data_IF_373338165351
#
_entry.id   IF_373338165351
#
_cell.length_a   1.000
_cell.length_b   1.000
_cell.length_c   1.000
_cell.angle_alpha   90.00
_cell.angle_beta   90.00
_cell.angle_gamma   90.00
#
_symmetry.space_group_name_H-M   'P 1'
#
loop_
_entity.id
_entity.type
_entity.pdbx_description
1 polymer ?
#
# COMPACT_ATOMS: atom_id res chain seq x y z
N UNK A 1 29.11 14.23 18.64
CA UNK A 1 27.95 13.31 18.93
C UNK A 1 27.84 12.50 18.37
N UNK A 2 27.89 13.33 16.69
CA UNK A 2 27.66 12.26 15.50
C UNK A 2 29.20 10.81 15.57
N UNK A 3 29.70 11.14 16.02
CA UNK A 3 31.07 10.15 15.69
C UNK A 3 31.56 8.90 16.82
N UNK A 4 30.48 9.47 18.29
CA UNK A 4 30.35 8.30 19.19
C UNK A 4 29.59 7.52 18.62
N UNK A 5 28.20 8.54 18.36
CA UNK A 5 26.58 7.40 18.04
C UNK A 5 26.93 6.07 16.44
N UNK A 6 28.18 6.90 15.85
CA UNK A 6 28.51 6.04 14.51
C UNK A 6 29.29 5.13 15.26
N UNK A 7 30.28 5.23 16.28
CA UNK A 7 31.20 4.34 16.73
C UNK A 7 30.64 2.90 17.69
N UNK A 8 29.09 3.42 18.53
CA UNK A 8 28.00 2.41 19.51
C UNK A 8 27.09 1.87 17.84
N UNK A 9 27.23 2.31 16.75
CA UNK A 9 26.00 1.40 15.70
C UNK A 9 27.14 0.48 15.30
N UNK A 10 28.96 0.33 15.37
CA UNK A 10 29.69 -0.77 14.99
C UNK A 10 29.69 -1.88 16.28
N UNK A 11 29.09 -1.59 17.50
CA UNK A 11 29.06 -2.92 18.21
C UNK A 11 28.59 -4.43 18.26
N UNK A 12 28.57 -4.53 19.47
CA UNK A 12 27.42 -6.09 19.27
C UNK A 12 26.15 -5.85 18.95
N UNK A 13 25.06 -7.15 18.24
CA UNK A 13 23.64 -6.27 17.55
C UNK A 13 23.01 -5.95 18.46
N UNK A 14 22.85 -6.22 20.53
CA UNK A 14 22.37 -5.84 20.80
C UNK A 14 22.23 -4.18 21.16
N UNK A 15 23.64 -4.01 21.31
CA UNK A 15 24.00 -2.30 21.38
C UNK A 15 23.72 -1.70 20.24
N UNK A 16 23.59 -2.46 19.19
CA UNK A 16 23.18 -1.95 17.91
C UNK A 16 21.61 -1.22 18.05
N UNK A 17 21.19 -1.99 18.33
CA UNK A 17 19.53 -2.03 18.57
C UNK A 17 19.00 -0.94 19.56
N UNK A 18 19.59 -1.13 20.69
CA UNK A 18 19.83 -0.02 21.61
C UNK A 18 19.89 1.28 20.78
N UNK A 19 21.00 1.42 20.31
CA UNK A 19 21.14 2.95 19.30
C UNK A 19 20.17 3.07 18.81
N UNK A 20 20.16 2.56 18.00
CA UNK A 20 18.78 2.75 17.15
C UNK A 20 18.15 2.88 17.46
N UNK A 21 17.40 2.49 18.70
CA UNK A 21 16.05 3.04 19.02
C UNK A 21 16.52 4.38 19.96
N UNK A 22 17.26 4.79 20.20
CA UNK A 22 17.66 6.06 20.92
C UNK A 22 17.74 7.16 19.92
N UNK A 23 18.56 6.89 19.00
CA UNK A 23 18.51 7.42 17.99
C UNK A 23 17.08 8.05 16.92
N UNK A 24 16.41 6.57 16.93
CA UNK A 24 14.94 7.44 16.90
C UNK A 24 14.36 8.52 17.59
N UNK A 25 14.37 8.35 18.68
CA UNK A 25 13.86 9.42 20.21
C UNK A 25 14.74 10.49 19.67
N UNK A 26 15.77 10.69 19.51
CA UNK A 26 16.96 11.76 19.47
C UNK A 26 16.87 12.89 18.42
N UNK A 27 16.17 11.70 16.99
CA UNK A 27 15.78 12.40 16.18
C UNK A 27 14.41 13.16 15.53
N UNK A 28 13.34 13.16 17.17
CA UNK A 28 12.12 13.74 17.06
C UNK A 28 12.48 15.14 17.27
N UNK A 29 13.77 15.47 18.02
CA UNK A 29 14.01 17.14 18.63
C UNK A 29 15.02 17.34 17.91
N UNK A 30 16.01 16.54 17.20
CA UNK A 30 17.32 17.02 16.09
C UNK A 30 17.05 16.53 15.26
N UNK A 31 16.64 16.39 14.13
CA UNK A 31 16.14 15.77 12.65
C UNK A 31 17.14 15.52 11.51
N UNK A 32 18.43 16.42 11.79
CA UNK A 32 19.20 16.58 11.11
C UNK A 32 20.93 15.76 11.85
N UNK A 33 20.40 15.14 13.01
CA UNK A 33 21.38 15.13 13.60
C UNK A 33 22.93 14.08 12.95
N UNK A 34 22.08 13.36 11.97
CA UNK A 34 22.47 11.83 11.34
C UNK A 34 22.97 11.61 9.83
N UNK A 35 22.08 12.91 9.34
CA UNK A 35 21.89 12.89 7.76
C UNK A 35 23.58 12.71 7.16
N UNK A 36 24.55 13.00 7.42
CA UNK A 36 26.00 12.42 6.90
C UNK A 36 26.64 11.20 6.82
N UNK A 37 25.55 10.36 7.71
CA UNK A 37 26.33 9.25 8.21
C UNK A 37 25.57 7.92 8.35
N UNK A 38 24.16 8.20 6.86
CA UNK A 38 23.32 6.99 6.22
C UNK A 38 24.12 5.66 6.27
N UNK A 39 25.60 5.47 5.61
CA UNK A 39 26.53 4.39 5.67
C UNK A 39 26.60 3.46 6.71
N UNK A 40 26.71 3.98 7.74
CA UNK A 40 26.63 3.20 9.03
C UNK A 40 25.14 2.79 9.78
N UNK A 41 24.18 2.58 8.97
CA UNK A 41 22.86 2.61 9.23
C UNK A 41 22.32 1.61 8.18
N UNK A 42 23.16 1.14 7.16
CA UNK A 42 22.74 0.39 5.94
C UNK A 42 22.67 -0.94 6.88
N UNK A 43 21.80 -1.99 5.90
CA UNK A 43 21.45 -3.48 6.83
C UNK A 43 22.54 -3.85 6.13
N UNK A 44 23.21 -5.16 6.96
CA UNK A 44 24.10 -5.83 6.51
C UNK A 44 23.50 -7.21 6.84
N UNK A 45 24.15 -8.25 5.77
CA UNK A 45 23.44 -9.86 5.64
C UNK A 45 23.60 -10.32 7.05
N UNK A 46 24.88 -10.19 7.67
CA UNK A 46 24.92 -11.09 8.83
C UNK A 46 24.27 -9.91 10.53
N UNK A 47 23.24 -8.87 9.96
CA UNK A 47 23.02 -7.99 11.52
C UNK A 47 21.02 -9.18 11.56
N UNK A 48 21.05 -9.41 12.47
CA UNK A 48 20.20 -10.31 12.94
C UNK A 48 18.54 -9.43 12.59
N UNK A 49 17.34 -10.13 12.44
CA UNK A 49 16.31 -9.30 11.63
C UNK A 49 15.82 -7.83 12.61
N UNK A 50 15.77 -8.29 13.99
CA UNK A 50 15.31 -6.89 14.94
C UNK A 50 16.44 -5.94 14.82
N UNK A 51 17.93 -5.65 14.21
CA UNK A 51 18.42 -4.76 13.70
C UNK A 51 18.33 -4.60 12.62
N UNK A 52 18.15 -4.75 11.45
CA UNK A 52 17.60 -4.87 10.20
C UNK A 52 16.43 -4.18 10.11
N UNK A 53 15.41 -4.41 10.81
CA UNK A 53 14.11 -3.76 11.01
C UNK A 53 14.29 -2.38 11.33
N UNK A 54 14.87 -2.37 12.33
CA UNK A 54 15.29 -0.91 13.03
C UNK A 54 16.52 -0.11 11.88
N UNK A 55 17.38 -0.50 11.47
CA UNK A 55 18.21 0.17 10.51
C UNK A 55 17.32 0.61 9.50
N UNK A 56 16.09 -0.25 8.93
CA UNK A 56 15.68 0.10 7.65
C UNK A 56 14.30 1.24 8.39
N UNK A 57 13.93 1.55 9.38
CA UNK A 57 13.21 2.55 9.98
C UNK A 57 14.22 3.72 10.16
N UNK A 58 15.15 3.53 10.35
CA UNK A 58 15.86 4.95 10.34
C UNK A 58 16.02 5.20 9.30
N UNK A 59 16.45 4.47 8.40
CA UNK A 59 17.15 5.33 6.73
C UNK A 59 16.10 5.63 6.26
N UNK A 60 14.60 5.11 6.54
CA UNK A 60 12.98 5.86 6.25
C UNK A 60 12.93 7.12 6.70
N UNK A 61 13.35 7.48 8.22
CA UNK A 61 13.00 8.46 8.81
C UNK A 61 14.21 9.78 7.99
N UNK A 62 15.20 9.12 7.95
CA UNK A 62 16.76 10.26 7.54
C UNK A 62 16.70 10.47 6.03
N UNK A 63 15.82 9.47 5.10
CA UNK A 63 15.58 9.50 3.70
C UNK A 63 15.31 11.45 3.42
N UNK A 64 16.30 12.20 2.49
CA UNK A 64 16.13 13.62 1.81
C UNK A 64 16.65 13.44 0.27
N UNK A 65 15.84 14.57 -0.08
CA UNK A 65 16.02 14.07 -1.64
C UNK A 65 17.08 14.25 -2.17
N UNK A 66 18.45 14.62 -1.30
CA UNK A 66 19.34 14.30 -1.73
C UNK A 66 20.19 13.05 -1.94
N UNK A 67 19.14 11.90 -0.79
CA UNK A 67 20.34 10.87 -0.62
C UNK A 67 18.95 10.11 -1.10
N UNK A 68 17.57 9.75 -1.59
CA UNK A 68 16.87 9.40 -1.34
C UNK A 68 16.83 8.28 -3.17
N UNK A 69 17.82 8.93 -4.24
CA UNK A 69 18.26 7.61 -4.72
C UNK A 69 19.26 6.88 -4.67
N UNK A 70 19.90 7.29 -3.54
CA UNK A 70 20.56 6.14 -2.65
C UNK A 70 19.97 5.32 -1.84
N UNK A 71 19.57 5.67 -1.24
CA UNK A 71 18.48 4.09 -0.37
C UNK A 71 17.40 3.62 -1.00
N UNK A 72 16.91 4.00 -2.34
CA UNK A 72 16.06 3.58 -2.95
C UNK A 72 16.99 2.26 -3.61
N UNK A 73 18.06 2.62 -4.18
CA UNK A 73 19.22 1.44 -4.94
C UNK A 73 19.35 0.49 -3.63
N UNK A 74 19.42 0.84 -1.76
CA UNK A 74 19.42 -0.08 -1.39
C UNK A 74 18.79 -1.07 -0.89
N UNK A 75 17.21 -0.17 -0.99
CA UNK A 75 15.53 -0.91 -0.70
C UNK A 75 15.65 -1.63 -1.83
N UNK A 76 16.18 -1.62 -3.24
CA UNK A 76 16.12 -2.78 -4.04
C UNK A 76 16.88 -4.15 -3.47
N UNK A 77 18.24 -3.76 -3.67
CA UNK A 77 18.89 -4.71 -2.92
C UNK A 77 18.11 -5.55 -1.53
N UNK A 78 17.43 -4.56 -0.43
CA UNK A 78 16.91 -5.55 0.66
C UNK A 78 15.85 -6.46 0.16
N UNK A 79 15.21 -6.12 -0.78
CA UNK A 79 13.69 -6.53 -1.42
C UNK A 79 13.99 -8.22 -1.79
N UNK A 80 15.36 -8.43 -1.83
CA UNK A 80 16.08 -9.45 -2.27
C UNK A 80 16.50 -10.57 -1.48
N UNK A 81 16.06 -10.03 0.22
CA UNK A 81 16.26 -10.94 0.96
C UNK A 81 15.38 -11.88 1.53
N UNK A 82 15.99 -13.13 1.81
CA UNK A 82 14.71 -14.81 2.30
C UNK A 82 14.09 -14.24 3.26
N UNK A 83 14.42 -13.53 4.08
CA UNK A 83 13.53 -13.15 5.14
C UNK A 83 12.03 -12.63 4.56
N UNK A 84 10.62 -13.13 4.56
CA UNK A 84 10.09 -12.22 4.06
C UNK A 84 9.46 -11.09 4.37
N UNK A 85 9.31 -11.32 6.05
CA UNK A 85 9.10 -10.63 7.02
C UNK A 85 9.43 -9.15 6.72
N UNK A 86 11.12 -9.03 6.32
CA UNK A 86 11.79 -7.96 6.43
C UNK A 86 11.48 -7.54 4.65
N UNK A 87 11.28 -8.27 3.80
CA UNK A 87 11.06 -8.27 2.39
C UNK A 87 9.34 -7.00 2.18
N UNK A 88 8.41 -7.99 3.24
CA UNK A 88 7.39 -6.91 3.15
C UNK A 88 7.69 -5.49 3.94
N UNK A 89 8.48 -5.40 4.66
CA UNK A 89 8.53 -3.86 5.46
C UNK A 89 9.63 -2.84 4.34
N UNK A 90 10.66 -3.85 3.16
CA UNK A 90 11.22 -2.86 2.45
C UNK A 90 10.05 -2.30 1.17
N UNK A 91 9.20 -3.04 1.06
CA UNK A 91 7.70 -2.73 0.34
C UNK A 91 7.54 -1.66 0.82
N UNK A 92 6.85 -1.46 2.12
CA UNK A 92 5.92 -0.77 2.38
C UNK A 92 7.04 0.56 2.58
N UNK A 93 8.34 0.01 2.90
CA UNK A 93 9.58 1.17 2.75
C UNK A 93 9.60 2.45 1.72
N UNK A 94 9.59 1.31 0.58
CA UNK A 94 9.80 2.22 -0.84
C UNK A 94 8.29 3.17 -0.81
N UNK A 95 7.18 2.51 -0.60
CA UNK A 95 6.23 3.66 -0.66
C UNK A 95 5.91 4.84 0.05
N UNK A 96 6.85 4.42 1.37
CA UNK A 96 7.06 5.80 2.28
C UNK A 96 8.10 6.52 1.74
N UNK A 97 8.63 6.30 0.98
CA UNK A 97 9.62 7.00 0.37
C UNK A 97 8.70 8.04 -0.55
N UNK A 98 8.24 7.24 -1.75
CA UNK A 98 7.67 8.02 -2.60
C UNK A 98 6.87 9.10 -2.06
N UNK A 99 5.71 8.63 -0.85
CA UNK A 99 5.07 9.31 -0.63
C UNK A 99 5.66 10.92 0.26
N UNK A 100 7.08 11.19 0.69
CA UNK A 100 7.79 11.73 1.50
C UNK A 100 8.67 12.91 0.67
N UNK A 101 9.17 12.16 -0.65
CA UNK A 101 10.22 12.51 -1.87
C UNK A 101 9.46 12.42 -3.02
N UNK A 102 8.71 13.47 -3.66
CA UNK A 102 7.94 13.29 -4.77
C UNK A 102 9.00 13.31 -5.82
N UNK A 103 10.28 13.51 -6.30
CA UNK A 103 11.16 13.41 -7.20
C UNK A 103 11.31 12.33 -7.55
N UNK A 104 11.12 11.34 -6.56
CA UNK A 104 11.65 9.84 -6.97
C UNK A 104 10.11 8.88 -6.93
N UNK A 105 9.21 9.26 -7.09
CA UNK A 105 7.71 8.45 -6.79
C UNK A 105 7.52 7.80 -8.12
N UNK A 106 7.98 8.08 -9.33
CA UNK A 106 7.85 7.67 -10.50
C UNK A 106 8.87 6.10 -10.40
N UNK A 107 10.20 6.16 -9.71
CA UNK A 107 11.33 5.37 -9.90
C UNK A 107 10.75 4.65 -8.83
N UNK A 108 10.20 4.91 -7.58
CA UNK A 108 9.85 3.51 -6.84
C UNK A 108 8.70 3.46 -7.01
N UNK A 109 7.70 3.58 -7.65
CA UNK A 109 6.69 3.03 -8.60
C UNK A 109 7.69 1.38 -9.67
N UNK A 110 8.05 1.87 -10.46
CA UNK A 110 9.04 1.56 -11.15
C UNK A 110 9.78 0.21 -10.54
N UNK A 111 10.06 0.56 -9.47
CA UNK A 111 10.36 -0.84 -8.64
C UNK A 111 9.99 -1.61 -8.07
N UNK A 112 8.92 -0.81 -7.27
CA UNK A 112 7.63 -1.91 -6.75
C UNK A 112 7.23 -3.07 -7.85
N UNK A 113 7.41 -2.55 -9.44
CA UNK A 113 6.85 -3.30 -10.47
C UNK A 113 7.99 -4.74 -10.74
N UNK A 114 8.89 -3.82 -10.70
CA UNK A 114 10.34 -5.05 -11.27
C UNK A 114 10.50 -5.94 -9.50
N UNK A 115 10.12 -5.56 -8.66
CA UNK A 115 9.84 -6.65 -7.42
C UNK A 115 9.23 -7.39 -7.78
N UNK A 116 7.86 -7.17 -7.11
CA UNK A 116 6.49 -8.43 -7.63
C UNK A 116 6.96 -9.31 -8.84
N UNK A 117 6.78 -8.73 -10.00
CA UNK A 117 7.23 -9.40 -11.05
C UNK A 117 8.93 -10.60 -10.78
N UNK A 118 9.61 -10.24 -10.15
CA UNK A 118 10.43 -11.00 -9.46
C UNK A 118 9.93 -12.28 -8.18
N UNK A 119 9.16 -11.67 -7.69
CA UNK A 119 8.82 -12.40 -6.06
C UNK A 119 7.03 -11.94 -5.60
N UNK A 120 6.59 -12.76 -7.03
CA UNK A 120 4.89 -12.37 -6.86
C UNK A 120 4.53 -12.68 -5.48
N UNK A 121 5.09 -13.69 -4.26
CA UNK A 121 4.72 -13.37 -3.11
C UNK A 121 4.73 -12.21 -2.23
N UNK A 122 5.31 -11.68 -2.51
CA UNK A 122 5.24 -9.76 -2.51
C UNK A 122 3.87 -8.61 -3.13
N UNK A 123 3.24 -9.59 -3.65
CA UNK A 123 2.01 -8.96 -4.42
C UNK A 123 0.80 -8.08 -3.48
N UNK A 124 0.77 -8.63 -2.18
CA UNK A 124 -0.47 -8.36 -1.76
C UNK A 124 0.36 -6.23 -1.30
N UNK A 125 1.63 -6.84 -0.68
CA UNK A 125 2.31 -5.43 -0.09
C UNK A 125 2.30 -4.35 -1.07
N UNK A 126 2.90 -4.99 -2.57
CA UNK A 126 3.03 -4.24 -3.56
C UNK A 126 1.67 -3.55 -4.04
N UNK A 127 0.63 -4.50 -4.66
CA UNK A 127 -0.73 -3.68 -4.38
C UNK A 127 -0.95 -2.28 -3.22
N UNK A 128 -0.79 -2.62 -2.05
CA UNK A 128 -1.64 -1.76 -1.11
C UNK A 128 -0.61 -0.50 -1.23
N UNK A 129 0.71 -1.14 -1.18
CA UNK A 129 1.15 0.23 -1.66
C UNK A 129 1.52 1.06 -2.49
N UNK A 130 1.34 0.38 -4.04
CA UNK A 130 0.94 1.65 -4.95
C UNK A 130 -0.89 2.30 -4.70
N UNK A 131 -1.57 1.47 -4.22
CA UNK A 131 -2.73 2.52 -3.81
C UNK A 131 -2.17 3.55 -2.97
N UNK A 132 -1.62 3.18 -1.76
CA UNK A 132 -0.89 4.54 -1.18
C UNK A 132 -0.22 5.71 -2.04
N UNK A 133 -0.01 5.40 -2.53
CA UNK A 133 0.82 5.82 -3.47
C UNK A 133 0.05 6.84 -4.77
N UNK A 134 -0.82 6.27 -5.65
CA UNK A 134 -1.61 6.42 -6.30
C UNK A 134 -3.12 7.75 -5.64
N UNK A 135 -2.70 7.11 -4.15
CA UNK A 135 -3.72 8.35 -3.66
C UNK A 135 -3.29 9.75 -3.66
N UNK A 136 -2.11 10.08 -3.49
CA UNK A 136 -1.18 11.61 -3.31
C UNK A 136 -1.28 11.84 -4.94
N UNK A 137 -0.58 11.01 -6.20
CA UNK A 137 0.24 10.74 -6.93
C UNK A 137 -0.64 10.00 -7.93
N UNK A 138 -2.07 10.31 -8.39
CA UNK A 138 -2.49 9.49 -9.25
C UNK A 138 -2.43 9.04 -10.80
N UNK A 139 -1.33 10.13 -11.56
CA UNK A 139 -0.59 9.84 -12.39
C UNK A 139 0.40 8.69 -12.21
N UNK A 140 0.61 7.98 -11.18
CA UNK A 140 1.35 7.25 -10.82
C UNK A 140 0.63 5.58 -10.84
N UNK A 141 -0.55 5.80 -11.48
CA UNK A 141 -1.37 4.51 -11.57
C UNK A 141 -0.86 3.01 -12.28
N UNK A 142 -0.29 2.53 -12.00
CA UNK A 142 -0.33 0.91 -12.71
C UNK A 142 -0.73 -0.18 -12.41
N UNK A 143 -1.96 -0.08 -11.99
CA UNK A 143 -2.83 -1.29 -11.93
C UNK A 143 -3.09 -2.12 -12.71
N UNK A 144 -3.63 -1.75 -14.34
CA UNK A 144 -3.76 -2.51 -15.19
C UNK A 144 -2.65 -3.12 -15.35
N UNK A 145 -1.20 -2.64 -15.40
CA UNK A 145 -0.09 -3.48 -15.27
C UNK A 145 -0.39 -4.70 -14.58
N UNK A 146 -0.66 -4.58 -13.06
CA UNK A 146 -0.22 -5.60 -12.07
C UNK A 146 -1.19 -6.79 -12.44
N UNK A 147 -2.63 -6.18 -12.78
CA UNK A 147 -3.50 -6.89 -13.14
C UNK A 147 -3.22 -8.21 -14.46
N UNK A 148 -2.71 -7.61 -15.32
CA UNK A 148 -2.65 -8.25 -16.46
C UNK A 148 -1.03 -9.33 -15.82
N UNK A 149 0.00 -8.78 -15.41
CA UNK A 149 0.76 -9.54 -15.03
C UNK A 149 0.76 -10.97 -13.64
N UNK A 150 -0.05 -10.62 -12.60
CA UNK A 150 -0.26 -11.07 -11.74
C UNK A 150 -1.92 -11.77 -11.63
N UNK A 151 -2.78 -11.26 -12.22
CA UNK A 151 -4.20 -11.66 -12.04
C UNK A 151 -4.96 -10.84 -10.79
N UNK A 152 -6.01 -10.46 -10.99
CA UNK A 152 -6.73 -9.62 -9.76
C UNK A 152 -7.09 -10.93 -8.70
N UNK A 153 -7.15 -11.93 -9.11
CA UNK A 153 -7.56 -13.30 -8.47
C UNK A 153 -5.94 -14.08 -7.27
N UNK A 154 -4.93 -13.30 -7.47
CA UNK A 154 -3.87 -13.77 -6.90
C UNK A 154 -3.78 -13.41 -5.30
N UNK A 155 -4.40 -11.85 -5.41
CA UNK A 155 -4.28 -11.27 -4.27
C UNK A 155 -5.24 -11.82 -3.25
N UNK A 156 -4.41 -12.66 -2.47
CA UNK A 156 -5.20 -13.43 -1.11
C UNK A 156 -5.15 -12.61 -0.05
N UNK A 157 -4.35 -11.82 0.35
CA UNK A 157 -4.39 -11.01 1.88
C UNK A 157 -5.65 -9.82 1.21
N UNK A 158 -6.59 -10.24 2.78
CA UNK A 158 -7.71 -8.98 2.87
C UNK A 158 -7.38 -7.76 2.40
N UNK A 159 -6.38 -7.23 3.20
CA UNK A 159 -6.05 -5.64 3.23
C UNK A 159 -5.45 -5.22 1.13
N UNK A 160 -4.98 -6.10 0.74
CA UNK A 160 -4.68 -5.55 -0.57
C UNK A 160 -5.53 -6.06 -1.75
N UNK A 161 -6.91 -7.01 -1.10
CA UNK A 161 -8.24 -7.00 -1.80
C UNK A 161 -8.59 -5.38 -1.79
N UNK A 162 -9.11 -5.08 -0.86
CA UNK A 162 -9.37 -3.58 -0.28
C UNK A 162 -8.68 -2.43 -0.95
N UNK A 163 -7.51 -2.62 -1.12
CA UNK A 163 -6.35 -1.98 -1.80
C UNK A 163 -6.78 -1.61 -3.13
N UNK A 164 -6.48 -3.26 -3.92
CA UNK A 164 -6.99 -3.50 -4.89
C UNK A 164 -8.75 -2.60 -5.56
N UNK A 165 -9.73 -2.99 -4.93
CA UNK A 165 -10.89 -2.75 -5.24
C UNK A 165 -11.10 -1.27 -5.27
N UNK A 166 -10.37 -0.65 -4.35
CA UNK A 166 -10.36 0.79 -4.23
C UNK A 166 -9.87 1.50 -5.41
N UNK A 167 -8.66 0.96 -5.93
CA UNK A 167 -8.11 1.43 -6.84
C UNK A 167 -9.42 1.31 -8.26
N UNK A 168 -9.90 0.03 -8.47
CA UNK A 168 -10.72 -0.41 -9.25
C UNK A 168 -11.83 0.91 -9.28
N UNK A 169 -12.55 0.87 -8.55
CA UNK A 169 -13.71 1.47 -8.29
C UNK A 169 -13.22 3.51 -8.31
N UNK A 170 -12.20 3.82 -7.70
CA UNK A 170 -11.93 5.46 -8.15
C UNK A 170 -11.73 5.74 -9.48
N UNK A 171 -10.68 4.48 -10.18
CA UNK A 171 -9.80 4.96 -11.27
C UNK A 171 -10.66 4.05 -12.42
N UNK A 172 -11.79 3.80 -12.58
CA UNK A 172 -12.83 2.59 -13.15
C UNK A 172 -12.80 2.94 -14.88
N UNK A 173 -12.70 4.68 -15.07
CA UNK A 173 -12.31 5.10 -16.06
C UNK A 173 -11.27 4.44 -16.61
N UNK A 174 -9.95 4.39 -16.55
CA UNK A 174 -8.98 4.14 -16.77
C UNK A 174 -8.81 2.60 -16.89
N UNK A 175 -8.83 1.75 -16.50
CA UNK A 175 -9.17 0.27 -16.16
C UNK A 175 -10.10 -0.49 -16.93
N UNK A 176 -8.98 -1.56 -18.17
CA UNK A 176 -10.43 -2.23 -19.08
C UNK A 176 -11.39 -3.14 -18.28
N UNK A 177 -10.52 -4.15 -17.45
CA UNK A 177 -11.30 -5.18 -17.22
C UNK A 177 -11.81 -4.66 -15.88
N UNK A 178 -12.34 -3.75 -15.75
CA UNK A 178 -12.44 -3.32 -13.96
C UNK A 178 -14.09 -4.16 -13.64
N UNK A 179 -15.19 -4.09 -14.41
CA UNK A 179 -16.34 -4.39 -14.07
C UNK A 179 -16.22 -6.14 -14.27
N UNK A 180 -15.74 -6.59 -15.19
CA UNK A 180 -15.42 -8.32 -15.24
C UNK A 180 -15.28 -9.08 -13.55
N UNK A 181 -13.58 -7.67 -13.36
CA UNK A 181 -12.74 -7.83 -11.92
C UNK A 181 -13.87 -8.16 -10.99
N UNK A 182 -14.66 -6.77 -11.08
CA UNK A 182 -15.23 -6.68 -9.37
C UNK A 182 -16.36 -7.65 -9.68
N UNK A 183 -17.38 -7.62 -10.40
CA UNK A 183 -18.24 -8.71 -10.42
C UNK A 183 -17.68 -10.04 -10.01
N UNK A 184 -16.67 -10.26 -10.05
CA UNK A 184 -16.11 -12.12 -9.58
C UNK A 184 -16.14 -11.38 -7.92
N UNK A 185 -15.52 -10.69 -7.40
CA UNK A 185 -15.91 -9.92 -6.13
C UNK A 185 -17.04 -10.27 -5.24
N UNK A 186 -18.01 -9.51 -6.31
CA UNK A 186 -19.67 -9.62 -5.93
C UNK A 186 -20.09 -10.92 -5.06
N UNK A 187 -19.34 -11.81 -6.69
CA UNK A 187 -19.99 -13.37 -6.37
C UNK A 187 -19.95 -13.87 -5.57
N UNK A 188 -18.23 -13.38 -4.52
CA UNK A 188 -18.47 -14.40 -3.17
C UNK A 188 -18.41 -13.05 -2.11
N UNK A 189 -19.11 -12.20 -2.68
CA UNK A 189 -19.32 -10.84 -1.38
C UNK A 189 -19.56 -11.20 -0.46
N UNK A 190 -20.23 -11.95 0.52
CA UNK A 190 -20.91 -12.60 1.90
C UNK A 190 -20.05 -13.66 2.44
N UNK A 191 -18.42 -14.44 1.81
CA UNK A 191 -17.88 -15.03 1.96
C UNK A 191 -16.72 -13.95 2.22
N UNK A 192 -16.36 -12.54 1.67
CA UNK A 192 -15.16 -12.03 1.85
C UNK A 192 -15.20 -11.07 3.38
N UNK A 193 -14.45 -10.58 4.20
CA UNK A 193 -13.99 -10.10 5.66
C UNK A 193 -15.13 -8.58 5.46
N UNK A 194 -15.73 -8.13 6.43
CA UNK A 194 -16.40 -7.23 6.53
C UNK A 194 -15.75 -5.95 5.84
N UNK A 195 -14.29 -5.93 5.93
CA UNK A 195 -13.65 -4.58 5.07
C UNK A 195 -13.53 -4.62 3.82
N UNK A 196 -13.36 -6.00 2.90
CA UNK A 196 -13.46 -6.19 1.72
C UNK A 196 -15.41 -5.57 1.19
N UNK A 197 -16.05 -6.08 2.05
CA UNK A 197 -17.70 -5.94 1.81
C UNK A 197 -18.11 -4.51 1.19
N UNK A 198 -17.40 -3.73 2.43
CA UNK A 198 -17.35 -2.79 2.54
C UNK A 198 -16.73 -1.97 1.17
N UNK A 199 -15.51 -2.35 1.12
CA UNK A 199 -13.95 -1.67 -0.17
C UNK A 199 -15.80 -1.86 -1.38
N UNK A 200 -15.93 -3.50 -1.82
CA UNK A 200 -17.01 -3.49 -2.82
C UNK A 200 -18.21 -2.55 -3.13
N UNK A 201 -18.94 -2.55 -1.88
CA UNK A 201 -20.30 -1.41 -1.90
C UNK A 201 -19.24 -0.05 -2.28
N UNK A 202 -18.49 0.60 -2.06
CA UNK A 202 -18.20 2.27 -2.19
C UNK A 202 -17.31 1.93 -3.22
N UNK A 203 -16.49 1.23 -4.02
CA UNK A 203 -16.25 0.96 -5.50
C UNK A 203 -17.64 0.75 -6.52
N UNK A 204 -18.15 0.17 -6.19
CA UNK A 204 -19.70 -0.53 -7.34
C UNK A 204 -20.24 1.06 -7.29
N UNK A 205 -20.78 1.81 -6.41
CA UNK A 205 -21.32 3.38 -6.50
C UNK A 205 -20.74 3.87 -7.25
N UNK A 206 -19.13 4.13 -6.95
CA UNK A 206 -18.01 4.95 -7.49
C UNK A 206 -18.44 4.54 -9.01
N UNK A 207 -18.11 3.70 -9.25
CA UNK A 207 -18.40 2.75 -11.02
C UNK A 207 -19.46 3.16 -11.32
N UNK A 208 -20.93 2.82 -10.41
CA UNK A 208 -22.07 3.73 -11.39
C UNK A 208 -22.31 5.33 -10.87
N UNK A 209 -21.68 5.79 -10.36
CA UNK A 209 -21.68 7.36 -10.85
C UNK A 209 -20.63 7.24 -11.77
N UNK A 210 -20.29 7.04 -12.31
CA UNK A 210 -19.30 6.89 -13.70
C UNK A 210 -20.06 6.98 -14.93
N UNK A 211 -20.64 5.48 -14.60
CA UNK A 211 -21.34 5.01 -15.88
C UNK A 211 -22.74 4.30 -15.17
N UNK A 212 -23.83 4.98 -15.02
CA UNK A 212 -25.03 4.55 -14.72
C UNK A 212 -25.69 3.60 -15.40
N UNK A 213 -25.88 3.28 -16.78
CA UNK A 213 -26.53 2.35 -17.47
C UNK A 213 -25.68 1.08 -17.49
N UNK A 214 -24.35 1.24 -17.57
CA UNK A 214 -23.75 -0.43 -17.19
C UNK A 214 -23.75 -1.02 -16.15
N UNK A 215 -23.85 -0.05 -14.68
CA UNK A 215 -23.55 -0.58 -13.73
C UNK A 215 -24.96 -0.64 -12.89
N UNK A 216 -26.09 0.36 -12.87
CA UNK A 216 -27.21 -0.07 -12.56
C UNK A 216 -27.53 -1.72 -12.25
N UNK A 217 -27.80 -2.72 -12.72
CA UNK A 217 -27.93 -4.18 -12.49
C UNK A 217 -26.67 -4.54 -11.21
N UNK A 218 -25.36 -4.20 -11.44
CA UNK A 218 -24.69 -4.56 -10.47
C UNK A 218 -24.62 -4.18 -9.15
N UNK A 219 -24.92 -2.58 -9.42
CA UNK A 219 -25.43 -2.01 -8.19
C UNK A 219 -26.91 -2.67 -7.39
N UNK A 220 -27.89 -2.73 -8.15
CA UNK A 220 -28.91 -3.41 -7.71
C UNK A 220 -28.75 -4.33 -6.69
N UNK A 221 -27.89 -5.71 -7.28
CA UNK A 221 -27.50 -6.83 -6.84
C UNK A 221 -26.45 -6.47 -5.68
N UNK A 222 -25.73 -5.73 -5.59
CA UNK A 222 -24.51 -5.28 -4.21
C UNK A 222 -25.88 -4.61 -3.08
N UNK A 223 -26.53 -4.04 -3.36
CA UNK A 223 -27.46 -3.12 -2.54
C UNK A 223 -28.44 -4.30 -2.12
N UNK A 224 -29.37 -4.95 -2.74
CA UNK A 224 -30.43 -6.38 -2.35
C UNK A 224 -29.36 -7.22 -1.34
N UNK A 225 -28.10 -7.58 -2.00
CA UNK A 225 -27.84 -8.45 -1.21
C UNK A 225 -26.66 -8.53 0.03
N UNK A 226 -26.55 -7.05 0.54
CA UNK A 226 -26.17 -6.27 1.62
C UNK A 226 -27.18 -6.17 2.41
N UNK A 227 -28.47 -5.35 1.66
CA UNK A 227 -29.12 -5.07 2.53
C UNK A 227 -30.07 -6.34 3.63
N UNK A 228 -30.45 -8.09 2.78
CA UNK A 228 -31.29 -8.68 2.58
C UNK A 228 -30.34 -9.82 3.97
N UNK A 229 -28.49 -10.17 3.36
CA UNK A 229 -28.08 -11.07 3.86
C UNK A 229 -27.43 -10.89 4.52
N UNK A 230 -26.62 -9.29 5.13
CA UNK A 230 -25.52 -9.01 5.80
C UNK A 230 -26.01 -8.98 7.29
N UNK A 231 -25.10 -9.67 8.18
CA UNK A 231 -25.55 -9.43 9.50
C UNK A 231 -24.91 -8.08 10.35
N UNK A 232 -23.99 -7.60 9.47
CA UNK A 232 -23.34 -6.46 9.97
C UNK A 232 -24.27 -4.73 9.80
N UNK A 233 -24.55 -4.16 10.99
CA UNK A 233 -25.32 -3.31 10.77
C UNK A 233 -24.88 -2.17 10.26
N UNK A 234 -23.21 -1.99 10.42
CA UNK A 234 -22.52 -0.61 9.63
C UNK A 234 -22.94 -0.65 8.27
N UNK A 235 -23.01 -1.87 7.24
CA UNK A 235 -22.62 -2.50 6.28
C UNK A 235 -23.86 -2.31 5.48
N UNK A 236 -24.95 -2.63 6.91
CA UNK A 236 -26.43 -2.63 6.20
C UNK A 236 -26.44 -0.97 5.70
N UNK A 237 -26.60 -0.39 7.16
CA UNK A 237 -26.93 0.92 7.76
C UNK A 237 -26.11 2.12 5.84
N UNK A 238 -25.14 1.56 6.25
CA UNK A 238 -24.45 2.41 4.72
C UNK A 238 -24.51 1.93 2.89
N UNK A 239 -25.10 0.60 3.26
CA UNK A 239 -26.06 0.17 1.81
C UNK A 239 -27.69 0.75 2.03
N UNK A 240 -28.05 1.13 2.61
CA UNK A 240 -29.33 1.90 2.75
C UNK A 240 -29.14 2.91 2.22
N UNK A 241 -28.36 3.65 3.18
CA UNK A 241 -27.69 5.38 3.06
C UNK A 241 -27.74 5.31 1.87
N UNK A 242 -26.67 4.71 0.91
CA UNK A 242 -26.27 5.08 -0.44
C UNK A 242 -27.54 4.60 -1.35
N UNK A 243 -28.70 3.68 -1.17
CA UNK A 243 -29.53 3.30 -1.80
C UNK A 243 -30.45 4.88 -2.02
N UNK A 244 -30.93 5.47 -0.48
CA UNK A 244 -31.86 6.32 -0.63
C UNK A 244 -30.85 7.63 -1.46
N UNK A 245 -29.63 7.96 -1.03
CA UNK A 245 -29.33 9.09 -1.91
C UNK A 245 -29.07 8.80 -3.30
N UNK A 246 -28.87 7.51 -3.61
CA UNK A 246 -29.04 7.33 -5.10
C UNK A 246 -30.79 7.55 -5.44
N UNK A 247 -31.64 7.05 -4.86
CA UNK A 247 -33.40 7.06 -5.20
C UNK A 247 -33.49 8.48 -5.16
N UNK A 248 -32.88 9.63 -4.60
CA UNK A 248 -32.95 11.32 -4.14
C UNK A 248 -32.56 11.54 -5.98
N UNK A 249 -31.76 10.90 -6.88
CA UNK A 249 -31.34 11.26 -7.84
C UNK A 249 -29.67 11.76 -7.58
N UNK A 250 -28.96 11.67 -9.17
CA UNK A 250 -27.24 11.16 -8.77
C UNK A 250 -27.15 12.73 -9.41
N UNK A 251 -27.53 13.71 -9.34
CA UNK A 251 -27.07 14.42 -9.03
C UNK A 251 -26.89 15.46 -7.33
N UNK A 252 -27.11 14.77 -6.38
CA UNK A 252 -27.34 15.23 -5.25
C UNK A 252 -25.82 14.15 -4.55
N UNK A 253 -25.70 13.17 -5.56
CA UNK A 253 -24.62 11.98 -5.12
C UNK A 253 -23.31 12.06 -5.83
N UNK A 254 -22.77 13.15 -6.27
CA UNK A 254 -21.46 13.59 -7.01
C UNK A 254 -20.73 14.24 -6.07
#
# INVERSE_FOLDING_TARGET
>A
VNSALVTLSRGDPETQYVVCKNIHAILVIFPNLICNSLDSFYVRFTDPPYVKLEKLRLLLKLVTPSTASQILKELEEYSSEVDLVFAEEVVKGIATVALKIESVAPSCVELLLRIVGRRSELLPQVITSCKNIVRKYPEQLVLDTLIVEHGADAVAEEDAKVSLIWMLGEFCDFIRDGKPIITRFIDELMSHEQPVQMAILSAVIKMFLRDPVEMEQTLNIVLDTLTTRSNDPDLRDRAYAYWRLLSKGVGVAK
#
